data_IF_342880403571
#
_entry.id   IF_342880403571
#
_cell.length_a   1.000
_cell.length_b   1.000
_cell.length_c   1.000
_cell.angle_alpha   90.00
_cell.angle_beta   90.00
_cell.angle_gamma   90.00
#
_symmetry.space_group_name_H-M   'P 1'
#
loop_
_entity.id
_entity.type
_entity.pdbx_description
1 polymer ?
#
# COMPACT_ATOMS: atom_id res chain seq x y z
N UNK A 1 -33.03 32.76 -29.37
CA UNK A 1 -32.48 32.04 -27.98
C UNK A 1 -31.40 30.67 -28.07
N UNK A 2 -30.64 30.76 -28.43
CA UNK A 2 -29.55 29.85 -28.35
C UNK A 2 -29.17 29.59 -26.76
N UNK A 3 -29.32 28.38 -26.40
CA UNK A 3 -28.44 28.21 -24.89
C UNK A 3 -27.02 27.30 -25.42
N UNK A 4 -26.14 28.60 -24.72
CA UNK A 4 -24.63 27.39 -24.90
C UNK A 4 -24.65 26.77 -23.38
N UNK A 5 -24.15 25.43 -23.45
CA UNK A 5 -23.81 24.68 -22.30
C UNK A 5 -22.43 25.17 -22.02
N UNK A 6 -21.59 25.03 -20.48
CA UNK A 6 -20.50 24.89 -20.06
C UNK A 6 -20.07 24.33 -20.45
N UNK A 7 -18.78 24.10 -20.81
CA UNK A 7 -17.43 22.71 -21.29
C UNK A 7 -17.00 22.89 -19.80
N UNK A 8 -17.34 21.52 -18.94
CA UNK A 8 -16.69 20.98 -18.00
C UNK A 8 -15.28 20.68 -18.28
N UNK A 9 -14.18 21.77 -17.71
CA UNK A 9 -12.40 21.64 -18.39
C UNK A 9 -12.44 20.39 -16.76
N UNK A 10 -12.33 19.27 -17.35
CA UNK A 10 -11.39 18.50 -16.49
C UNK A 10 -10.14 18.55 -16.49
N UNK A 11 -9.88 19.36 -15.36
CA UNK A 11 -7.90 19.52 -14.99
C UNK A 11 -7.74 18.27 -14.48
N UNK A 12 -6.74 17.35 -15.81
CA UNK A 12 -5.95 16.55 -15.24
C UNK A 12 -4.95 16.97 -14.52
N UNK A 13 -4.98 17.07 -13.30
CA UNK A 13 -3.66 17.16 -12.38
C UNK A 13 -2.31 16.70 -12.62
N UNK A 14 -1.35 16.95 -13.28
CA UNK A 14 -0.59 16.02 -13.65
C UNK A 14 0.30 16.14 -12.28
N UNK A 15 0.23 14.92 -11.74
CA UNK A 15 0.74 14.76 -10.13
C UNK A 15 2.46 14.59 -10.30
N UNK A 16 3.27 15.33 -9.84
CA UNK A 16 4.93 15.57 -10.07
C UNK A 16 4.84 14.75 -8.88
N UNK A 17 6.35 13.99 -8.89
CA UNK A 17 6.71 13.22 -7.60
C UNK A 17 7.10 13.90 -6.42
N UNK A 18 6.83 15.76 -6.26
CA UNK A 18 7.21 16.17 -5.33
C UNK A 18 7.13 16.76 -3.65
N UNK A 19 5.32 16.34 -4.67
CA UNK A 19 4.38 16.75 -3.50
C UNK A 19 3.75 15.27 -2.58
N UNK A 20 4.82 15.34 -1.30
CA UNK A 20 4.34 15.08 -0.27
C UNK A 20 3.33 15.28 0.43
N UNK A 21 2.00 14.39 -0.50
CA UNK A 21 0.42 14.17 -0.09
C UNK A 21 0.68 14.54 1.52
N UNK A 22 0.03 15.48 2.36
CA UNK A 22 -0.26 15.08 3.94
C UNK A 22 -0.79 13.76 4.09
N UNK A 23 0.18 13.04 4.65
CA UNK A 23 -0.53 11.25 5.15
C UNK A 23 -1.80 10.92 5.64
N UNK A 24 -2.24 12.04 6.67
CA UNK A 24 -3.35 12.06 7.08
C UNK A 24 -4.70 12.38 6.70
N UNK A 25 -4.22 13.51 5.65
CA UNK A 25 -5.58 13.92 4.39
C UNK A 25 -5.85 12.79 3.32
N UNK A 26 -5.19 11.90 2.79
CA UNK A 26 -4.48 11.01 2.10
C UNK A 26 -5.54 10.12 3.10
N UNK A 27 -5.62 9.54 4.18
CA UNK A 27 -6.14 8.41 5.04
C UNK A 27 -7.59 8.90 5.09
N UNK A 28 -7.51 10.25 5.13
CA UNK A 28 -9.07 10.98 5.31
C UNK A 28 -9.87 10.57 4.26
N UNK A 29 -9.27 10.72 2.46
CA UNK A 29 -9.78 10.67 1.90
C UNK A 29 -10.04 9.39 1.59
N UNK A 30 -9.00 8.53 1.64
CA UNK A 30 -9.36 6.52 1.26
C UNK A 30 -10.92 6.24 1.97
N UNK A 31 -9.98 6.65 3.58
CA UNK A 31 -11.10 5.79 4.50
C UNK A 31 -13.00 6.40 3.74
N UNK A 32 -12.99 7.77 3.63
CA UNK A 32 -14.19 8.38 3.33
C UNK A 32 -15.15 7.73 1.95
N UNK A 33 -13.88 7.55 0.74
CA UNK A 33 -13.94 7.16 -0.22
C UNK A 33 -14.71 4.94 0.00
N UNK A 34 -14.14 4.75 1.12
CA UNK A 34 -13.70 3.10 1.17
C UNK A 34 -15.45 3.13 2.01
N UNK A 35 -15.82 4.11 2.92
CA UNK A 35 -16.98 4.02 3.98
C UNK A 35 -18.49 4.28 2.69
N UNK A 36 -17.92 5.22 1.98
CA UNK A 36 -19.56 5.85 0.86
C UNK A 36 -19.45 4.46 -0.03
N UNK A 37 -18.44 4.16 -0.21
CA UNK A 37 -18.55 2.53 -1.46
C UNK A 37 -19.21 1.54 -1.00
N UNK A 38 -19.04 1.43 0.91
CA UNK A 38 -19.63 0.53 1.68
C UNK A 38 -21.10 0.71 2.30
N UNK A 39 -21.56 1.77 1.52
CA UNK A 39 -23.07 2.40 2.32
C UNK A 39 -22.89 2.74 3.55
N UNK A 40 -21.95 2.85 4.19
CA UNK A 40 -21.92 3.70 5.48
C UNK A 40 -22.71 4.67 5.90
N UNK A 41 -23.44 4.54 7.21
CA UNK A 41 -23.98 6.28 7.50
C UNK A 41 -23.07 7.16 8.48
N UNK A 42 -23.23 8.25 8.18
CA UNK A 42 -22.50 9.00 9.30
C UNK A 42 -21.10 8.90 8.74
N UNK A 43 -20.57 8.86 7.53
CA UNK A 43 -19.07 8.88 7.02
C UNK A 43 -18.00 9.64 7.92
N UNK A 44 -18.79 10.97 7.91
CA UNK A 44 -17.53 11.69 8.78
C UNK A 44 -17.12 11.65 9.69
N UNK A 45 -17.82 11.31 10.15
CA UNK A 45 -17.83 11.02 12.27
C UNK A 45 -16.95 9.71 11.90
N UNK A 46 -17.14 8.64 11.36
CA UNK A 46 -16.59 7.38 11.23
C UNK A 46 -15.04 7.68 10.81
N UNK A 47 -14.83 8.42 9.55
CA UNK A 47 -13.49 9.27 9.25
C UNK A 47 -12.92 9.77 10.15
N UNK A 48 -13.62 11.06 11.14
CA UNK A 48 -12.54 11.35 11.87
C UNK A 48 -12.15 10.79 13.35
N UNK A 49 -13.00 9.86 13.75
CA UNK A 49 -12.76 8.92 14.51
C UNK A 49 -11.95 7.65 14.19
N UNK A 50 -11.88 7.28 13.23
CA UNK A 50 -10.83 6.47 12.47
C UNK A 50 -9.36 7.03 12.29
N UNK A 51 -9.53 8.21 11.81
CA UNK A 51 -8.09 9.26 11.90
C UNK A 51 -7.62 9.54 13.30
N UNK A 52 -7.97 9.75 14.30
CA UNK A 52 -8.01 10.40 15.53
C UNK A 52 -7.30 8.98 16.06
N UNK A 53 -8.02 8.07 15.89
CA UNK A 53 -7.22 6.52 16.30
C UNK A 53 -6.21 6.19 15.64
N UNK A 54 -6.22 6.44 14.67
CA UNK A 54 -4.31 5.98 13.84
C UNK A 54 -3.56 7.41 14.47
N UNK A 55 -3.77 8.38 14.77
CA UNK A 55 -2.66 9.22 15.08
C UNK A 55 -2.43 9.23 16.36
N UNK A 56 -3.56 8.93 17.60
CA UNK A 56 -3.42 8.47 18.44
C UNK A 56 -2.21 7.30 18.83
N UNK A 57 -2.22 6.23 17.92
CA UNK A 57 -1.50 5.55 18.25
C UNK A 57 -0.19 5.26 17.63
N UNK A 58 0.07 6.09 16.46
CA UNK A 58 1.33 5.80 15.53
C UNK A 58 1.54 7.52 15.46
N UNK A 59 1.09 8.78 16.30
CA UNK A 59 1.64 10.12 16.55
C UNK A 59 2.65 9.93 17.44
N UNK A 60 3.81 10.98 16.73
CA UNK A 60 5.33 10.90 17.59
C UNK A 60 5.95 10.09 17.26
N UNK A 61 5.82 8.84 16.30
CA UNK A 61 6.68 8.18 16.06
C UNK A 61 6.93 8.22 14.47
N UNK A 62 7.84 7.75 13.57
CA UNK A 62 8.58 8.17 12.46
C UNK A 62 8.15 6.62 12.03
N UNK A 63 6.99 6.38 10.79
CA UNK A 63 6.74 5.40 10.41
C UNK A 63 7.26 5.24 8.80
N UNK A 64 7.92 4.32 8.54
CA UNK A 64 8.16 4.03 7.35
C UNK A 64 7.34 3.00 6.67
N UNK A 65 6.41 3.61 5.57
CA UNK A 65 5.67 2.78 4.74
C UNK A 65 6.49 2.43 3.51
N UNK A 66 6.91 1.22 3.20
CA UNK A 66 7.16 0.06 2.22
C UNK A 66 6.61 -0.15 1.50
N UNK A 67 6.91 0.03 0.09
CA UNK A 67 6.19 -0.67 -0.98
C UNK A 67 5.20 -1.83 -1.09
N UNK A 68 4.63 -1.80 -1.19
CA UNK A 68 4.21 -3.56 -1.36
C UNK A 68 4.82 -4.34 -1.88
N UNK A 69 5.44 -4.31 -2.85
CA UNK A 69 6.67 -5.10 -3.73
C UNK A 69 7.89 -5.80 -2.95
N UNK A 70 8.59 -4.78 -1.79
CA UNK A 70 9.17 -4.97 -1.11
C UNK A 70 8.49 -5.88 -0.31
N UNK A 71 7.34 -5.35 0.49
CA UNK A 71 6.78 -6.44 1.74
C UNK A 71 6.57 -7.41 0.62
N UNK A 72 6.31 -7.86 -0.25
CA UNK A 72 5.85 -9.17 -0.94
C UNK A 72 7.33 -9.84 -1.10
N UNK A 73 8.50 -9.30 -1.16
CA UNK A 73 9.81 -9.82 -1.30
C UNK A 73 10.05 -10.28 -0.36
N UNK A 74 10.12 -9.78 0.73
CA UNK A 74 10.14 -9.95 2.13
C UNK A 74 9.46 -11.33 3.12
N UNK A 75 8.10 -11.11 2.80
CA UNK A 75 7.36 -12.35 2.91
C UNK A 75 7.82 -13.41 2.30
N UNK A 76 7.89 -13.58 1.26
CA UNK A 76 8.34 -14.83 0.15
C UNK A 76 9.86 -15.14 1.02
N UNK A 77 10.86 -13.89 1.37
CA UNK A 77 12.08 -14.67 1.77
C UNK A 77 12.20 -15.09 3.16
N UNK A 78 10.95 -14.67 4.17
CA UNK A 78 10.90 -15.67 4.89
C UNK A 78 10.44 -16.88 4.61
N UNK A 79 9.39 -17.05 4.18
CA UNK A 79 8.74 -18.54 4.27
C UNK A 79 9.80 -19.30 3.43
N UNK A 80 10.52 -18.75 2.83
CA UNK A 80 11.97 -19.31 2.10
C UNK A 80 12.90 -20.19 2.88
N UNK A 81 12.96 -19.09 4.17
CA UNK A 81 14.01 -19.63 4.89
C UNK A 81 13.45 -20.56 5.79
N UNK A 82 12.05 -20.33 6.01
CA UNK A 82 11.53 -21.61 6.86
C UNK A 82 11.45 -22.89 5.69
N UNK A 83 10.91 -22.86 4.78
CA UNK A 83 10.41 -24.41 4.17
C UNK A 83 12.45 -24.84 3.64
N UNK A 84 13.19 -23.95 4.02
CA UNK A 84 14.33 -24.26 3.65
C UNK A 84 14.93 -25.74 4.30
N UNK A 85 14.99 -26.96 3.05
CA UNK A 85 15.48 -28.31 3.52
C UNK A 85 16.76 -29.10 3.38
N UNK A 86 17.54 -27.66 3.00
CA UNK A 86 18.97 -27.87 2.47
C UNK A 86 19.27 -28.50 1.31
N UNK A 87 18.49 -29.35 0.45
CA UNK A 87 17.88 -29.31 -0.94
C UNK A 87 17.38 -29.03 -1.59
N UNK A 88 16.30 -28.60 -1.20
CA UNK A 88 14.81 -28.31 -1.93
C UNK A 88 14.93 -26.50 -2.82
N UNK A 89 16.01 -26.09 -2.86
CA UNK A 89 15.92 -24.35 -4.03
C UNK A 89 15.18 -25.08 -5.03
N UNK A 90 15.49 -25.81 -5.74
CA UNK A 90 14.44 -25.16 -6.85
C UNK A 90 13.36 -25.53 -6.82
N UNK A 91 12.54 -26.07 -6.21
CA UNK A 91 11.06 -26.25 -5.70
C UNK A 91 10.56 -24.72 -4.79
N UNK A 92 11.10 -24.18 -4.15
CA UNK A 92 11.02 -23.42 -3.89
C UNK A 92 10.94 -22.09 -4.67
N UNK A 93 11.88 -22.30 -5.72
CA UNK A 93 12.42 -21.17 -6.37
C UNK A 93 10.96 -21.21 -7.68
N UNK A 94 10.44 -22.38 -8.04
CA UNK A 94 9.38 -22.74 -8.86
C UNK A 94 7.67 -22.17 -8.04
N UNK A 95 7.90 -23.03 -6.74
CA UNK A 95 6.68 -22.51 -5.81
C UNK A 95 6.47 -21.03 -5.58
N UNK A 96 7.49 -19.95 -5.75
CA UNK A 96 7.02 -18.68 -5.21
C UNK A 96 7.62 -17.79 -6.44
N UNK A 97 7.83 -18.43 -7.86
CA UNK A 97 8.31 -18.02 -8.77
C UNK A 97 9.12 -16.81 -9.22
N UNK A 98 10.41 -17.54 -8.17
CA UNK A 98 11.58 -17.09 -8.19
C UNK A 98 12.61 -17.26 -8.75
N UNK A 99 13.88 -16.88 -9.10
CA UNK A 99 14.57 -17.33 -9.89
C UNK A 99 15.39 -18.19 -8.67
N UNK A 100 16.34 -19.22 -9.06
CA UNK A 100 17.26 -20.42 -8.13
C UNK A 100 18.60 -19.28 -7.48
N UNK A 101 18.69 -18.30 -8.24
CA UNK A 101 20.18 -17.48 -8.00
C UNK A 101 19.66 -16.55 -6.94
N UNK A 102 18.25 -16.23 -6.71
CA UNK A 102 17.91 -15.39 -6.00
C UNK A 102 17.61 -16.12 -4.28
N UNK A 103 17.35 -17.95 -4.38
CA UNK A 103 16.62 -18.39 -3.58
C UNK A 103 18.31 -18.44 -3.32
N UNK A 104 19.45 -18.90 -3.28
CA UNK A 104 20.67 -19.14 -3.21
C UNK A 104 21.24 -18.08 -2.76
N UNK A 105 20.86 -16.91 -3.23
CA UNK A 105 22.00 -15.60 -2.25
C UNK A 105 21.21 -15.43 -1.18
N UNK A 106 20.25 -15.24 -1.22
CA UNK A 106 18.69 -15.47 0.06
C UNK A 106 19.23 -16.08 1.49
N UNK A 107 19.78 -16.86 0.82
CA UNK A 107 20.33 -18.63 1.84
C UNK A 107 21.72 -18.38 2.04
N UNK A 108 22.92 -17.74 1.27
CA UNK A 108 24.13 -17.37 1.56
C UNK A 108 24.37 -16.00 2.21
N UNK A 109 23.34 -15.50 2.35
CA UNK A 109 23.45 -13.92 3.03
C UNK A 109 22.70 -14.28 4.16
N UNK A 110 22.91 -15.49 4.77
CA UNK A 110 22.70 -15.96 6.49
C UNK A 110 23.85 -16.46 7.20
#
# INVERSE_FOLDING_TARGET
MNQAQPAIKTMSKKTTAANKLDPIAVLREELTAAAVCHGVERVEDLTEALVSRYVDRLGGSTVYVRNPRVMERERIATEVRAKFNGRNTRALAREYGVSVRWVQRLLGES
#
